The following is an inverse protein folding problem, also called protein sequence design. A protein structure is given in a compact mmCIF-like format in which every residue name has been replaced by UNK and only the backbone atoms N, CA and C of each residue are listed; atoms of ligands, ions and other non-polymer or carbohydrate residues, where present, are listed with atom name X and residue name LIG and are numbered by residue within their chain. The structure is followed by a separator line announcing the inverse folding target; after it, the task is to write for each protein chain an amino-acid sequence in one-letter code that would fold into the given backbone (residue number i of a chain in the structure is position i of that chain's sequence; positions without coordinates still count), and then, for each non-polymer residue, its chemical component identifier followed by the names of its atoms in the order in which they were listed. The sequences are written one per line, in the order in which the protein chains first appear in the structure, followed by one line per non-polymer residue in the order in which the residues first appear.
data_IF_554781581335
#
_entry.id   IF_554781581335
#
_cell.length_a   1.000
_cell.length_b   1.000
_cell.length_c   1.000
_cell.angle_alpha   90.00
_cell.angle_beta   90.00
_cell.angle_gamma   90.00
#
_symmetry.space_group_name_H-M   'P 1'
#
loop_
_entity.id
_entity.type
_entity.pdbx_description
1 polymer ?
#
# COMPACT_ATOMS: atom_id res chain seq x y z
N UNK A 1 -12.42 -17.35 18.25
CA UNK A 1 -13.37 -16.20 17.72
C UNK A 1 -13.22 -14.73 18.51
N UNK A 2 -12.19 -14.18 18.11
CA UNK A 2 -11.41 -12.76 18.70
C UNK A 2 -12.47 -12.01 19.07
N UNK A 3 -13.63 -11.72 20.43
CA UNK A 3 -14.37 -10.94 20.32
C UNK A 3 -14.10 -9.37 19.90
N UNK A 4 -15.31 -8.86 19.07
CA UNK A 4 -15.24 -7.42 18.84
C UNK A 4 -14.42 -6.03 19.61
N UNK A 5 -15.05 -6.58 20.78
CA UNK A 5 -15.11 -6.00 21.86
C UNK A 5 -13.31 -6.32 22.54
N UNK A 6 -12.69 -7.24 22.32
CA UNK A 6 -11.00 -7.39 22.18
C UNK A 6 -10.57 -5.74 21.86
N UNK A 7 -11.05 -6.48 20.37
CA UNK A 7 -10.25 -5.47 19.14
C UNK A 7 -10.81 -4.02 19.76
N UNK A 8 -11.88 -3.54 20.22
CA UNK A 8 -12.00 -2.32 20.82
C UNK A 8 -11.81 -1.71 21.71
N UNK A 9 -11.24 -3.08 22.82
CA UNK A 9 -10.94 -2.31 23.81
C UNK A 9 -9.01 -1.69 23.67
N UNK A 10 -8.26 -2.88 22.56
CA UNK A 10 -7.08 -2.81 22.03
C UNK A 10 -6.98 -1.40 21.89
N UNK A 11 -7.82 -1.13 20.75
CA UNK A 11 -7.97 0.32 19.93
C UNK A 11 -8.04 1.34 20.38
N UNK A 12 -8.68 1.21 21.99
CA UNK A 12 -9.07 2.76 22.86
C UNK A 12 -7.75 3.23 23.64
N UNK A 13 -6.88 2.04 23.59
CA UNK A 13 -5.55 2.25 25.27
C UNK A 13 -4.87 3.04 25.28
N UNK A 14 -4.04 3.23 23.83
CA UNK A 14 -3.17 4.36 23.82
C UNK A 14 -2.74 4.38 22.03
N UNK A 15 -3.32 3.62 21.27
CA UNK A 15 -2.62 4.21 19.37
C UNK A 15 -3.19 4.68 18.87
N UNK A 16 -3.82 6.37 19.44
CA UNK A 16 -4.56 7.27 18.70
C UNK A 16 -3.66 8.37 17.69
N UNK A 17 -2.25 8.47 18.86
CA UNK A 17 -1.10 9.35 18.55
C UNK A 17 -0.78 9.01 16.97
N UNK A 18 -0.46 7.86 16.67
CA UNK A 18 0.19 7.68 15.43
C UNK A 18 -0.57 7.83 14.18
N UNK A 19 -2.30 6.83 14.70
CA UNK A 19 -3.32 7.09 13.55
C UNK A 19 -3.24 8.57 12.90
N UNK A 20 -3.72 9.23 14.09
CA UNK A 20 -4.07 11.11 14.14
C UNK A 20 -2.73 11.68 13.50
N UNK A 21 -1.54 11.29 13.88
CA UNK A 21 -0.12 11.96 12.85
C UNK A 21 0.09 11.18 11.24
N UNK A 22 -1.14 9.70 11.06
CA UNK A 22 -0.85 9.95 9.43
C UNK A 22 -2.24 10.62 8.94
N UNK A 23 -3.28 10.94 9.87
CA UNK A 23 -3.99 11.62 9.02
C UNK A 23 -3.77 12.83 9.02
N UNK A 24 -2.89 13.53 10.02
CA UNK A 24 -2.30 15.05 10.03
C UNK A 24 -1.22 15.04 8.60
N UNK A 25 -0.66 14.36 8.45
CA UNK A 25 0.79 14.01 7.36
C UNK A 25 -0.49 13.80 6.51
N UNK A 26 -1.03 13.40 6.10
CA UNK A 26 -1.81 12.99 4.60
C UNK A 26 -2.77 14.54 4.64
N UNK A 27 -3.01 15.14 5.80
CA UNK A 27 -4.30 16.60 5.25
C UNK A 27 -2.87 17.92 4.95
N UNK A 28 -1.89 17.49 5.62
CA UNK A 28 -0.52 18.28 4.95
C UNK A 28 -0.18 17.89 3.79
N UNK A 29 -0.38 17.19 3.21
CA UNK A 29 0.02 16.86 2.00
C UNK A 29 -1.12 16.99 1.10
N UNK A 30 -2.14 16.84 1.61
CA UNK A 30 -3.11 17.42 0.72
C UNK A 30 -3.51 18.93 0.42
N UNK A 31 -3.08 19.43 1.46
CA UNK A 31 -2.83 21.06 1.40
C UNK A 31 -1.54 21.39 0.99
N UNK A 32 -1.04 20.88 0.79
CA UNK A 32 0.26 21.19 0.00
C UNK A 32 0.18 20.88 -1.63
N UNK A 33 -0.52 19.71 -1.95
CA UNK A 33 -1.14 19.19 -3.02
C UNK A 33 -1.95 20.22 -4.03
N UNK A 34 -2.99 20.60 -3.23
CA UNK A 34 -3.56 22.08 -3.70
C UNK A 34 -3.03 23.19 -4.12
N UNK A 35 -2.08 24.09 -3.22
CA UNK A 35 -1.19 24.85 -2.90
C UNK A 35 -0.18 24.59 -3.88
N UNK A 36 0.47 23.83 -4.33
CA UNK A 36 1.51 23.70 -5.50
C UNK A 36 0.57 23.63 -6.92
N UNK A 37 -0.65 23.72 -7.25
CA UNK A 37 -1.35 23.83 -8.30
C UNK A 37 -1.60 22.29 -9.08
N UNK A 38 -1.97 21.27 -7.97
CA UNK A 38 -2.28 20.00 -8.75
C UNK A 38 -0.95 19.49 -8.91
N UNK A 39 0.53 20.07 -8.71
CA UNK A 39 1.44 19.16 -9.01
C UNK A 39 1.72 17.66 -8.75
N UNK A 40 1.89 16.58 -9.70
CA UNK A 40 2.08 15.61 -9.53
C UNK A 40 2.78 14.68 -8.59
N UNK A 41 3.85 15.53 -8.54
CA UNK A 41 5.00 15.20 -7.08
C UNK A 41 4.52 15.81 -6.17
N UNK A 42 3.27 16.01 -5.47
CA UNK A 42 2.95 16.61 -4.37
C UNK A 42 1.83 15.48 -4.11
N UNK A 43 1.80 14.90 -4.34
CA UNK A 43 1.02 13.43 -4.04
C UNK A 43 0.59 13.27 -2.51
N UNK A 44 -0.78 13.77 -2.22
CA UNK A 44 -0.95 13.77 -0.90
C UNK A 44 -0.42 12.44 -0.15
N UNK A 45 -0.20 10.90 -0.19
CA UNK A 45 -0.06 10.20 -0.11
C UNK A 45 1.67 9.98 0.06
N UNK A 46 2.04 10.50 -1.07
CA UNK A 46 4.18 10.17 -1.18
C UNK A 46 4.60 11.27 -0.05
N UNK A 47 3.75 12.76 0.17
CA UNK A 47 4.09 13.28 0.59
C UNK A 47 3.83 12.87 2.18
N UNK A 48 2.67 12.28 2.68
CA UNK A 48 2.45 11.62 4.42
C UNK A 48 3.33 10.06 4.28
N UNK A 49 3.75 9.71 3.25
CA UNK A 49 4.82 8.24 3.99
C UNK A 49 6.45 9.01 3.84
N UNK A 50 6.74 10.12 2.93
CA UNK A 50 7.97 10.90 3.38
C UNK A 50 8.16 11.92 5.07
N UNK A 51 6.81 12.21 5.41
CA UNK A 51 6.66 12.92 6.53
C UNK A 51 6.71 12.47 7.66
N UNK A 52 5.84 11.09 7.54
CA UNK A 52 5.70 10.04 8.52
C UNK A 52 7.39 9.27 8.27
N UNK A 53 7.86 8.72 7.54
CA UNK A 53 9.27 7.83 7.75
C UNK A 53 10.67 9.26 7.95
N UNK A 54 10.33 10.56 7.86
CA UNK A 54 11.44 11.30 8.17
C UNK A 54 10.77 11.77 9.71
N UNK A 55 9.39 11.66 10.18
CA UNK A 55 9.56 11.96 12.05
C UNK A 55 10.01 10.55 12.50
N UNK A 56 9.95 9.18 11.95
CA UNK A 56 10.66 8.14 12.80
C UNK A 56 11.25 8.08 12.66
N UNK A 57 12.68 7.97 11.76
CA UNK A 57 13.99 8.16 11.42
C UNK A 57 14.76 9.31 12.43
N UNK A 58 13.82 10.59 12.76
CA UNK A 58 14.35 11.20 13.84
C UNK A 58 14.05 11.27 15.25
N UNK A 59 12.49 10.69 15.56
CA UNK A 59 12.68 10.11 16.68
C UNK A 59 12.94 8.86 17.19
N UNK A 60 13.35 8.35 16.44
CA UNK A 60 14.25 6.72 16.66
C UNK A 60 13.11 5.57 16.66
N UNK A 61 11.63 6.32 16.37
CA UNK A 61 10.84 5.21 16.35
C UNK A 61 10.75 3.97 15.60
N UNK A 62 10.73 2.57 15.61
CA UNK A 62 10.35 1.69 15.06
C UNK A 62 8.93 2.06 14.21
N UNK A 63 8.83 1.01 13.02
CA UNK A 63 8.16 0.91 12.31
C UNK A 63 7.28 -0.03 12.88
N UNK A 64 7.59 -1.15 13.50
CA UNK A 64 6.87 -1.94 14.35
C UNK A 64 5.97 -0.96 15.67
N UNK A 65 6.69 -0.34 16.22
CA UNK A 65 5.92 0.93 17.17
C UNK A 65 4.77 1.76 16.41
N UNK A 66 5.14 2.37 15.27
CA UNK A 66 4.59 2.91 14.75
C UNK A 66 3.23 2.41 13.97
N UNK A 67 3.34 1.03 13.30
CA UNK A 67 2.40 0.24 13.31
C UNK A 67 1.51 -0.35 14.20
N UNK A 68 1.93 -0.82 15.61
CA UNK A 68 0.57 -0.96 15.99
C UNK A 68 -0.18 0.22 16.46
N UNK A 69 0.23 1.52 16.48
CA UNK A 69 -0.54 2.52 16.85
C UNK A 69 -1.32 2.82 15.45
N UNK A 70 -0.88 2.38 14.00
CA UNK A 70 -1.88 2.60 12.88
C UNK A 70 -2.38 1.59 12.51
N UNK A 71 -2.95 0.29 13.20
CA UNK A 71 -3.66 -0.59 13.06
C UNK A 71 -5.13 -0.63 12.37
N UNK A 72 -5.68 0.57 12.87
CA UNK A 72 -7.06 0.89 12.51
C UNK A 72 -7.34 1.22 11.14
N UNK A 73 -6.25 1.71 10.29
CA UNK A 73 -6.15 1.87 8.87
C UNK A 73 -5.96 0.70 8.61
N UNK A 74 -5.20 -0.13 8.49
CA UNK A 74 -4.64 -1.35 8.22
C UNK A 74 -5.85 -1.83 8.08
N UNK A 75 -6.59 -2.43 9.46
CA UNK A 75 -7.79 -3.17 9.22
C UNK A 75 -8.57 -2.41 8.26
N UNK A 76 -9.17 -1.49 8.14
CA UNK A 76 -9.85 -0.83 6.87
C UNK A 76 -9.52 -1.05 5.42
N UNK A 77 -7.88 -1.81 5.43
CA UNK A 77 -7.76 -2.01 4.18
C UNK A 77 -8.39 -3.37 3.70
N UNK A 78 -8.91 -4.28 4.54
CA UNK A 78 -9.75 -5.48 4.04
C UNK A 78 -11.04 -4.34 3.67
N UNK A 79 -11.89 -4.25 4.11
CA UNK A 79 -13.12 -3.52 3.74
C UNK A 79 -13.40 -2.74 2.51
N UNK A 80 -12.14 -1.47 2.37
CA UNK A 80 -11.80 -0.95 1.01
C UNK A 80 -11.51 -2.02 0.15
N UNK A 81 -10.90 -3.09 0.53
CA UNK A 81 -10.55 -3.79 -0.81
C UNK A 81 -11.53 -4.48 -1.03
N UNK A 82 -12.61 -5.32 -0.62
CA UNK A 82 -13.87 -5.57 -1.07
C UNK A 82 -14.77 -4.62 -1.61
N UNK A 83 -14.94 -3.63 -0.88
CA UNK A 83 -15.74 -2.26 -1.75
C UNK A 83 -15.24 -1.97 -2.87
N UNK A 84 -14.21 -1.75 -3.01
CA UNK A 84 -13.41 -2.24 -4.69
C UNK A 84 -14.10 -2.94 -5.74
N UNK A 85 -14.49 -4.27 -5.37
CA UNK A 85 -15.22 -5.15 -6.01
C UNK A 85 -16.62 -4.87 -6.62
N UNK A 86 -17.25 -3.81 -6.04
CA UNK A 86 -18.40 -3.31 -6.28
C UNK A 86 -18.56 -2.56 -7.45
N UNK A 87 -17.44 -1.88 -7.87
CA UNK A 87 -17.79 -1.34 -9.18
C UNK A 87 -17.33 -2.14 -10.24
N UNK A 88 -16.25 -3.37 -10.09
CA UNK A 88 -16.38 -3.81 -10.85
C UNK A 88 -17.38 -4.83 -11.80
N UNK A 89 -18.08 -4.96 -10.28
CA UNK A 89 -19.53 -6.07 -9.95
C UNK A 89 -20.75 -5.08 -11.33
N UNK A 90 -20.54 -3.94 -10.73
CA UNK A 90 -21.75 -2.81 -11.41
C UNK A 90 -21.61 -2.75 -13.30
N UNK A 91 -19.92 -3.51 -13.04
CA UNK A 91 -19.39 -3.11 -14.78
C UNK A 91 -19.29 -4.89 -15.19
N UNK A 92 -19.92 -5.86 -15.03
CA UNK A 92 -19.40 -6.93 -14.94
C UNK A 92 -19.65 -7.94 -16.61
N UNK A 93 -20.93 -6.89 -17.06
CA UNK A 93 -21.05 -7.27 -18.49
C UNK A 93 -20.26 -6.57 -19.48
N UNK A 94 -19.64 -5.37 -19.31
CA UNK A 94 -18.45 -5.26 -19.93
C UNK A 94 -16.98 -5.59 -19.83
N UNK A 95 -16.90 -6.09 -18.33
CA UNK A 95 -15.60 -6.97 -18.30
C UNK A 95 -15.69 -8.04 -19.35
N UNK A 96 -17.32 -8.82 -18.90
CA UNK A 96 -17.23 -10.13 -19.53
C UNK A 96 -17.10 -10.11 -21.18
N UNK A 97 -17.51 -8.86 -21.23
CA UNK A 97 -17.80 -8.92 -22.99
C UNK A 97 -15.97 -8.80 -23.56
N UNK A 98 -14.91 -8.30 -22.51
CA UNK A 98 -13.95 -8.03 -22.67
C UNK A 98 -12.98 -8.95 -22.15
N UNK A 99 -13.09 -10.12 -21.43
CA UNK A 99 -12.95 -11.44 -20.52
C UNK A 99 -11.51 -11.66 -21.30
N UNK A 100 -11.62 -12.02 -22.45
CA UNK A 100 -10.36 -12.46 -23.21
C UNK A 100 -9.10 -11.31 -23.70
N UNK A 101 -9.64 -10.30 -23.71
CA UNK A 101 -8.61 -9.24 -23.67
C UNK A 101 -7.78 -8.81 -22.18
N UNK A 102 -8.62 -8.99 -21.18
CA UNK A 102 -8.32 -8.66 -20.19
C UNK A 102 -7.20 -9.69 -19.46
N UNK A 103 -7.77 -10.94 -19.61
CA UNK A 103 -6.98 -12.32 -19.41
C UNK A 103 -5.76 -12.17 -19.86
N UNK A 104 -5.88 -11.86 -21.46
CA UNK A 104 -4.05 -11.56 -22.24
C UNK A 104 -3.69 -11.11 -21.48
N UNK A 105 -4.03 -9.64 -21.33
CA UNK A 105 -3.40 -8.82 -21.25
C UNK A 105 -3.17 -8.52 -19.21
N UNK A 106 -3.21 -9.29 -18.81
CA UNK A 106 -3.06 -9.36 -17.20
C UNK A 106 -1.84 -10.56 -16.94
N UNK A 107 -2.18 -11.47 -17.96
CA UNK A 107 -1.06 -12.63 -17.99
C UNK A 107 0.20 -12.27 -18.76
N UNK A 108 0.04 -11.24 -19.92
CA UNK A 108 1.34 -11.04 -20.06
C UNK A 108 1.64 -9.73 -19.54
N UNK A 109 1.03 -8.52 -19.35
CA UNK A 109 1.72 -7.28 -18.47
C UNK A 109 1.89 -7.82 -17.15
N UNK A 110 1.20 -8.98 -16.45
CA UNK A 110 1.84 -9.44 -15.09
C UNK A 110 2.95 -10.21 -15.04
N UNK A 111 3.16 -11.08 -15.89
CA UNK A 111 4.66 -12.02 -15.87
C UNK A 111 5.73 -10.72 -16.60
N UNK A 112 5.53 -10.01 -17.15
CA UNK A 112 6.78 -8.90 -17.90
C UNK A 112 7.24 -8.24 -16.75
N UNK A 113 6.07 -7.51 -15.99
CA UNK A 113 6.49 -6.75 -14.84
C UNK A 113 7.12 -7.38 -13.82
N UNK A 114 6.74 -8.55 -13.36
CA UNK A 114 7.33 -9.47 -12.47
C UNK A 114 8.75 -9.71 -12.90
N UNK A 115 9.01 -10.12 -14.00
CA UNK A 115 10.30 -10.99 -14.73
C UNK A 115 11.44 -9.63 -14.68
N UNK A 116 10.66 -8.27 -14.95
CA UNK A 116 11.15 -6.85 -15.09
C UNK A 116 11.90 -7.04 -14.13
N UNK A 117 10.68 -6.33 -12.88
CA UNK A 117 11.47 -5.76 -11.49
C UNK A 117 12.51 -6.59 -10.74
N UNK A 118 11.46 -8.14 -10.84
CA UNK A 118 12.98 -9.40 -10.09
C UNK A 118 14.25 -8.72 -11.04
N UNK A 119 13.97 -9.67 -12.29
CA UNK A 119 14.99 -9.49 -12.74
C UNK A 119 16.09 -8.44 -13.18
N UNK A 120 15.83 -7.47 -12.64
CA UNK A 120 16.58 -6.21 -12.34
C UNK A 120 17.33 -5.74 -11.42
N UNK A 121 16.09 -6.04 -10.27
CA UNK A 121 16.62 -6.00 -8.75
C UNK A 121 17.09 -7.14 -8.50
N UNK A 122 17.62 -8.53 -9.44
CA UNK A 122 18.56 -9.57 -8.80
C UNK A 122 19.71 -8.89 -9.61
N UNK A 123 20.13 -8.89 -10.97
CA UNK A 123 20.68 -8.12 -11.68
C UNK A 123 21.65 -7.06 -10.86
N UNK A 124 21.06 -6.06 -9.83
CA UNK A 124 21.70 -4.93 -9.23
C UNK A 124 22.34 -6.02 -7.51
N UNK A 125 21.70 -7.05 -7.79
CA UNK A 125 21.99 -7.35 -6.09
C UNK A 125 21.40 -7.50 -4.94
N UNK A 126 19.78 -7.15 -5.18
CA UNK A 126 18.93 -7.10 -4.24
C UNK A 126 18.91 -8.21 -3.18
N UNK A 127 18.59 -8.20 -2.03
CA UNK A 127 18.50 -9.15 -1.13
C UNK A 127 17.38 -10.14 -1.13
N UNK A 128 17.32 -11.12 -1.12
CA UNK A 128 15.77 -12.24 -1.34
C UNK A 128 14.44 -11.46 -1.02
N UNK A 129 14.57 -10.89 0.53
CA UNK A 129 13.16 -10.16 0.90
C UNK A 129 13.03 -8.85 -0.13
N UNK A 130 14.02 -8.36 -0.24
CA UNK A 130 13.65 -7.40 -1.72
C UNK A 130 13.04 -7.32 -2.89
N UNK A 131 13.54 -8.65 -3.19
CA UNK A 131 13.13 -9.31 -4.17
C UNK A 131 11.83 -9.61 -3.96
N UNK A 132 11.32 -10.32 -3.38
CA UNK A 132 10.33 -10.60 -2.73
C UNK A 132 9.23 -9.86 -2.28
N UNK A 133 9.44 -8.96 -1.99
CA UNK A 133 8.25 -7.44 -2.09
C UNK A 133 8.73 -6.47 -3.11
N UNK A 134 9.31 -6.89 -4.38
CA UNK A 134 9.39 -6.36 -5.60
C UNK A 134 8.57 -6.68 -6.60
N UNK A 135 8.18 -8.18 -5.71
CA UNK A 135 7.66 -9.05 -7.46
C UNK A 135 5.84 -8.70 -7.75
N UNK A 136 5.38 -8.62 -6.29
CA UNK A 136 3.69 -7.64 -6.07
C UNK A 136 3.64 -6.11 -6.66
N UNK A 137 4.55 -5.58 -6.50
CA UNK A 137 4.97 -4.04 -6.77
C UNK A 137 3.34 -3.11 -7.70
N UNK A 138 3.10 -4.19 -8.51
CA UNK A 138 1.83 -3.37 -9.75
C UNK A 138 0.58 -4.31 -9.24
N UNK A 139 0.32 -4.87 -8.43
CA UNK A 139 -0.76 -5.10 -7.56
C UNK A 139 -1.28 -3.76 -6.77
N UNK A 140 -2.15 -3.80 -6.33
CA UNK A 140 -3.28 -2.62 -5.79
C UNK A 140 -2.53 -3.02 -4.18
N UNK A 141 -1.89 -1.71 -3.55
CA UNK A 141 -1.53 -2.06 -2.39
C UNK A 141 -2.05 -2.48 -0.87
N UNK A 142 -3.08 -3.02 -0.38
CA UNK A 142 -3.77 -3.95 0.26
C UNK A 142 -3.50 -5.67 -0.34
N UNK A 143 -3.29 -5.57 -1.50
CA UNK A 143 -3.13 -7.17 -2.21
C UNK A 143 -1.84 -7.49 -2.36
N UNK A 144 -0.94 -6.15 -2.91
CA UNK A 144 0.44 -6.91 -2.89
C UNK A 144 1.26 -7.08 -1.90
N UNK A 145 0.73 -6.34 -0.17
CA UNK A 145 1.29 -6.34 0.93
C UNK A 145 0.81 -7.58 1.54
N UNK A 146 -0.41 -8.49 1.12
CA UNK A 146 -0.95 -9.55 1.60
C UNK A 146 -0.12 -10.85 1.38
N UNK A 147 0.70 -10.56 -0.73
CA UNK A 147 1.14 -11.70 -1.29
C UNK A 147 2.30 -11.63 -0.68
N UNK A 148 3.25 -10.28 -0.09
CA UNK A 148 4.66 -10.35 0.20
C UNK A 148 4.45 -10.95 1.50
N UNK A 149 3.82 -11.00 2.33
CA UNK A 149 3.50 -11.50 3.66
C UNK A 149 4.07 -12.94 3.81
N UNK A 150 3.43 -13.95 2.90
CA UNK A 150 3.20 -14.78 2.39
C UNK A 150 4.32 -15.42 1.40
N UNK A 151 5.14 -14.45 0.61
CA UNK A 151 6.00 -14.79 0.39
C UNK A 151 7.66 -14.57 1.36
N UNK A 152 7.51 -14.01 2.32
CA UNK A 152 8.49 -13.46 3.49
C UNK A 152 9.22 -12.46 2.91
N UNK A 153 8.64 -11.23 2.36
CA UNK A 153 9.21 -9.99 2.30
C UNK A 153 8.99 -9.39 2.88
N UNK A 154 8.96 -7.44 2.68
CA UNK A 154 8.43 -6.80 3.55
C UNK A 154 7.27 -6.02 3.21
N UNK A 155 5.78 -6.19 3.86
CA UNK A 155 4.52 -5.50 2.90
C UNK A 155 4.84 -3.73 2.89
N UNK A 156 5.84 -3.19 4.35
CA UNK A 156 6.05 -1.94 4.07
C UNK A 156 7.13 -1.10 2.78
N UNK A 157 7.85 -2.04 2.19
CA UNK A 157 8.61 -1.75 1.13
C UNK A 157 7.56 -1.89 0.29
N UNK A 158 7.11 -2.75 0.26
CA UNK A 158 5.76 -3.28 -1.02
C UNK A 158 4.95 -2.14 -1.16
N UNK A 159 4.43 -1.42 -0.35
CA UNK A 159 3.56 -0.39 -0.42
C UNK A 159 4.21 0.85 -0.78
N UNK A 160 5.51 1.30 -0.18
CA UNK A 160 6.29 2.21 -1.12
C UNK A 160 6.23 1.88 -2.63
N UNK A 161 6.68 0.88 -2.75
CA UNK A 161 6.96 0.80 -4.42
C UNK A 161 5.77 0.53 -5.60
N UNK A 162 4.68 -0.07 -4.86
CA UNK A 162 3.37 0.36 -5.19
C UNK A 162 2.87 1.52 -5.26
N UNK A 163 3.07 2.25 -4.36
CA UNK A 163 2.34 3.79 -4.28
C UNK A 163 3.47 4.49 -5.58
N UNK A 164 4.87 4.40 -5.45
CA UNK A 164 5.91 4.66 -6.18
C UNK A 164 5.69 4.71 -7.90
N UNK A 165 5.02 3.42 -7.86
CA UNK A 165 4.61 2.89 -9.45
C UNK A 165 3.53 3.53 -9.77
N UNK A 166 2.38 3.47 -8.95
CA UNK A 166 0.98 4.77 -9.20
C UNK A 166 1.32 6.07 -9.04
N UNK A 167 1.79 6.29 -9.14
CA UNK A 167 2.60 8.04 -9.11
C UNK A 167 3.17 7.97 -10.14
N UNK A 168 4.36 7.75 -10.55
CA UNK A 168 4.91 7.78 -11.98
C UNK A 168 3.99 7.32 -13.66
#
# INVERSE_FOLDING_TARGET
MADLTEVWVYLSASPLLFLTLTLAAFQAGTWLYDRSGRKPFFNPVLTAVILIVGLLSLSGTTYETYFEGAQFVHFLLGPATVALAIPLYRQFDRVRRSALALITSLICGSLTAMATAVGLGWLMGASRETLMSLAPKSVTAPVAMAITEQLGGLPSLTAALVILTGIL
#
